data_IF_239840507452
#
_entry.id   IF_239840507452
#
_cell.length_a   1.000
_cell.length_b   1.000
_cell.length_c   1.000
_cell.angle_alpha   90.00
_cell.angle_beta   90.00
_cell.angle_gamma   90.00
#
_symmetry.space_group_name_H-M   'P 1'
#
loop_
_entity.id
_entity.type
_entity.pdbx_description
1 polymer ?
#
# COMPACT_ATOMS: atom_id res chain seq x y z
N UNK A 1 11.04 50.20 19.72
CA UNK A 1 9.66 50.61 19.73
C UNK A 1 8.68 50.37 19.05
N UNK A 2 7.52 50.35 19.79
CA UNK A 2 6.27 48.90 19.29
C UNK A 2 5.81 50.00 18.40
N UNK A 3 5.50 49.79 17.00
CA UNK A 3 4.47 49.88 16.46
C UNK A 3 3.83 48.54 16.47
N UNK A 4 2.51 48.08 16.00
CA UNK A 4 1.08 48.64 16.16
C UNK A 4 0.92 48.31 14.98
N UNK A 5 0.27 47.22 14.55
CA UNK A 5 -0.55 46.39 13.40
C UNK A 5 -0.08 44.68 13.18
N UNK A 6 -0.87 43.89 13.92
CA UNK A 6 -0.44 42.73 13.94
C UNK A 6 -1.24 42.32 12.53
N UNK A 7 -0.44 41.90 11.37
CA UNK A 7 -0.57 41.31 10.22
C UNK A 7 0.82 40.91 9.73
N UNK A 8 0.86 39.84 10.06
CA UNK A 8 1.84 39.12 9.36
C UNK A 8 1.41 39.27 7.30
N UNK A 9 2.48 39.65 6.57
CA UNK A 9 2.58 39.54 5.38
C UNK A 9 3.26 37.92 5.08
N UNK A 10 2.51 37.24 4.93
CA UNK A 10 2.88 35.84 4.30
C UNK A 10 2.96 35.95 2.52
N UNK A 11 3.97 36.84 2.14
CA UNK A 11 4.35 36.86 0.83
C UNK A 11 5.61 35.53 0.48
N UNK A 12 4.54 34.74 -0.56
CA UNK A 12 5.65 33.44 -0.98
C UNK A 12 4.96 32.05 -0.81
N UNK A 13 4.40 31.36 -1.72
CA UNK A 13 4.65 29.76 -1.77
C UNK A 13 4.26 28.70 -1.20
N UNK A 14 3.31 28.70 -0.06
CA UNK A 14 2.66 27.48 0.35
C UNK A 14 1.82 26.81 -0.76
N UNK A 15 2.16 25.94 -1.72
CA UNK A 15 1.52 24.53 -1.87
C UNK A 15 2.01 23.19 -1.84
N UNK A 16 3.45 23.28 -0.97
CA UNK A 16 4.21 22.05 -0.60
C UNK A 16 4.14 21.84 0.93
N UNK A 17 3.29 22.64 1.74
CA UNK A 17 3.72 22.88 3.52
C UNK A 17 2.20 22.00 3.52
N UNK A 18 1.28 22.61 2.80
CA UNK A 18 0.03 21.88 3.40
C UNK A 18 -0.67 20.51 3.40
N UNK A 19 0.54 19.86 2.89
CA UNK A 19 -0.54 18.72 2.16
C UNK A 19 0.52 17.35 3.24
N UNK A 20 1.65 17.69 3.01
CA UNK A 20 2.18 16.37 4.08
C UNK A 20 1.65 16.90 5.78
N UNK A 21 1.35 18.46 6.21
CA UNK A 21 0.86 18.67 7.44
C UNK A 21 -0.61 18.14 7.28
N UNK A 22 -1.56 18.05 5.98
CA UNK A 22 -2.44 17.58 6.32
C UNK A 22 -2.95 16.50 6.21
N UNK A 23 -1.95 15.39 5.84
CA UNK A 23 -1.54 14.13 6.41
C UNK A 23 -1.16 13.67 7.51
N UNK A 24 0.04 14.39 8.12
CA UNK A 24 0.32 14.17 9.43
C UNK A 24 -0.32 14.70 10.39
N UNK A 25 -1.59 15.57 9.99
CA UNK A 25 -2.33 16.17 11.02
C UNK A 25 -3.67 15.59 10.92
N UNK A 26 -3.73 14.86 9.58
CA UNK A 26 -5.41 13.58 9.89
C UNK A 26 -4.69 12.48 10.10
N UNK A 27 -3.36 12.39 10.38
CA UNK A 27 -2.73 11.39 11.16
C UNK A 27 -2.96 11.26 12.63
N UNK A 28 -2.05 12.42 12.98
CA UNK A 28 -2.27 12.86 14.60
C UNK A 28 -2.79 13.59 15.14
N UNK A 29 -3.42 14.48 14.56
CA UNK A 29 -5.00 14.98 15.01
C UNK A 29 -6.20 14.11 15.41
N UNK A 30 -6.30 12.71 14.18
CA UNK A 30 -7.26 11.35 14.21
C UNK A 30 -6.75 10.21 15.47
N UNK A 31 -5.31 9.96 14.95
CA UNK A 31 -4.90 9.41 16.57
C UNK A 31 -5.69 9.48 18.28
N UNK A 32 -5.45 11.43 17.76
CA UNK A 32 -6.19 11.58 19.20
C UNK A 32 -7.02 12.27 19.57
N UNK A 33 -7.76 12.06 18.39
CA UNK A 33 -9.61 11.78 17.98
C UNK A 33 -10.59 10.43 18.86
N UNK A 34 -9.77 9.56 17.82
CA UNK A 34 -10.32 8.05 18.11
C UNK A 34 -9.61 7.62 19.15
N UNK A 35 -8.81 7.82 19.51
CA UNK A 35 -8.04 7.01 21.30
C UNK A 35 -7.51 5.70 20.80
N UNK A 36 -6.95 6.20 19.12
CA UNK A 36 -5.86 5.07 17.85
C UNK A 36 -4.58 5.25 18.73
N UNK A 37 -4.44 5.11 20.26
CA UNK A 37 -3.19 5.29 20.70
C UNK A 37 -2.25 4.12 19.77
N UNK A 38 -0.90 4.49 19.49
CA UNK A 38 0.36 4.17 18.42
C UNK A 38 0.39 2.15 19.56
N UNK A 39 0.32 1.81 20.09
CA UNK A 39 -0.62 0.61 20.64
C UNK A 39 -1.21 -0.56 20.45
N UNK A 40 -2.64 0.19 19.54
CA UNK A 40 -3.56 -0.38 18.55
C UNK A 40 -3.36 -0.44 17.31
N UNK A 41 -2.35 -0.13 16.64
CA UNK A 41 -1.47 -0.05 15.64
C UNK A 41 -0.50 -1.37 15.72
N UNK A 42 0.09 -1.66 17.01
CA UNK A 42 1.04 -2.53 17.46
C UNK A 42 0.57 -3.37 18.30
N UNK A 43 -0.66 -4.01 18.42
CA UNK A 43 -1.00 -4.89 19.47
C UNK A 43 -1.06 -6.18 19.16
N UNK A 44 -0.26 -6.66 20.05
CA UNK A 44 1.08 -7.56 19.62
C UNK A 44 -0.04 -8.94 20.87
N UNK A 45 -1.80 -8.82 20.44
CA UNK A 45 -2.62 -10.00 20.21
C UNK A 45 -2.78 -10.30 18.54
N UNK A 46 -3.08 -11.20 18.89
CA UNK A 46 -3.02 -12.35 17.49
C UNK A 46 -4.91 -12.19 16.75
N UNK A 47 -5.16 -10.91 16.81
CA UNK A 47 -6.35 -9.92 16.66
C UNK A 47 -6.20 -10.12 14.86
N UNK A 48 -6.25 -10.89 13.98
CA UNK A 48 -5.43 -10.78 12.26
C UNK A 48 -6.89 -10.26 12.43
N UNK A 49 -7.57 -9.02 12.18
CA UNK A 49 -8.29 -8.16 11.44
C UNK A 49 -9.22 -8.63 10.42
N UNK A 50 -10.07 -8.86 9.92
CA UNK A 50 -10.99 -9.08 8.44
C UNK A 50 -10.26 -10.06 8.02
N UNK A 51 -9.38 -11.77 8.43
CA UNK A 51 -8.84 -12.29 7.61
C UNK A 51 -9.54 -13.57 7.32
N UNK A 52 -10.76 -13.79 8.09
CA UNK A 52 -11.28 -14.81 8.17
C UNK A 52 -12.61 -14.63 6.55
N UNK A 53 -12.62 -13.06 6.65
CA UNK A 53 -14.21 -12.88 5.57
C UNK A 53 -13.00 -12.57 4.21
N UNK A 54 -11.68 -11.91 4.25
CA UNK A 54 -10.67 -12.13 3.02
C UNK A 54 -10.45 -13.56 2.57
N UNK A 55 -10.47 -14.91 3.62
CA UNK A 55 -10.39 -15.93 3.31
C UNK A 55 -11.55 -16.82 2.21
N UNK A 56 -12.64 -15.98 2.73
CA UNK A 56 -14.55 -16.42 2.15
C UNK A 56 -14.61 -15.59 1.07
N UNK A 57 -13.74 -14.70 0.32
CA UNK A 57 -14.29 -14.33 -0.73
C UNK A 57 -13.79 -14.78 -1.91
N UNK A 58 -14.90 -15.22 -2.57
CA UNK A 58 -14.37 -15.91 -4.07
C UNK A 58 -13.26 -15.25 -4.98
N UNK A 59 -12.82 -14.30 -4.80
CA UNK A 59 -11.77 -13.24 -5.54
C UNK A 59 -10.75 -13.88 -4.77
N UNK A 60 -10.47 -14.11 -3.65
CA UNK A 60 -9.35 -14.68 -2.74
C UNK A 60 -9.53 -16.39 -3.25
N UNK A 61 -10.09 -16.90 -3.26
CA UNK A 61 -10.31 -18.42 -3.13
C UNK A 61 -9.73 -18.94 -4.69
N UNK A 62 -10.22 -18.50 -5.67
CA UNK A 62 -9.90 -18.41 -7.32
C UNK A 62 -8.42 -18.00 -7.05
N UNK A 63 -7.73 -16.97 -6.90
CA UNK A 63 -6.67 -16.63 -6.85
C UNK A 63 -5.43 -17.20 -6.94
N UNK A 64 -4.67 -17.51 -8.10
CA UNK A 64 -3.31 -17.89 -8.26
C UNK A 64 -2.33 -17.12 -7.43
N UNK A 65 -2.00 -16.30 -7.83
CA UNK A 65 -1.34 -14.99 -7.28
C UNK A 65 -1.55 -13.89 -6.26
N UNK A 66 -1.46 -13.88 -5.26
CA UNK A 66 -1.91 -12.91 -4.21
C UNK A 66 -0.97 -11.66 -4.25
N UNK A 67 -1.10 -10.37 -4.31
CA UNK A 67 -0.06 -9.32 -3.95
C UNK A 67 -0.49 -9.11 -2.46
N UNK A 68 0.64 -9.18 -1.51
CA UNK A 68 0.10 -8.65 -0.07
C UNK A 68 1.07 -7.50 0.44
N UNK A 69 1.22 -6.97 0.92
CA UNK A 69 2.08 -5.81 1.74
C UNK A 69 2.73 -6.16 2.57
N UNK A 70 3.70 -5.86 3.03
CA UNK A 70 4.89 -6.62 4.22
C UNK A 70 4.85 -6.09 5.57
N UNK A 71 3.71 -5.41 5.81
CA UNK A 71 3.67 -4.56 6.69
C UNK A 71 3.01 -5.65 7.87
N UNK A 72 2.82 -5.28 9.19
CA UNK A 72 2.88 -6.31 10.38
C UNK A 72 1.05 -6.90 10.13
N UNK A 73 0.51 -5.74 10.46
CA UNK A 73 -0.89 -6.42 10.24
C UNK A 73 -1.32 -7.25 9.32
N UNK A 74 -0.70 -7.17 8.06
CA UNK A 74 -1.01 -8.35 7.04
C UNK A 74 0.05 -9.35 6.74
N UNK A 75 0.73 -9.39 8.12
CA UNK A 75 0.92 -11.38 8.44
C UNK A 75 0.13 -12.41 8.24
N UNK A 76 -0.94 -12.15 8.86
CA UNK A 76 -1.40 -13.38 8.64
C UNK A 76 -2.18 -13.45 7.12
N UNK A 77 -2.36 -12.22 6.38
CA UNK A 77 -3.06 -12.34 5.29
C UNK A 77 -2.01 -13.32 3.81
N UNK A 78 -0.54 -12.66 4.02
CA UNK A 78 0.27 -13.61 3.62
C UNK A 78 0.61 -15.34 4.18
N UNK A 79 0.41 -15.29 5.58
CA UNK A 79 -0.04 -16.92 5.37
C UNK A 79 -0.82 -17.35 5.12
N UNK A 80 -2.54 -16.77 5.03
CA UNK A 80 -3.72 -17.50 3.92
C UNK A 80 -3.71 -17.55 2.90
N UNK A 81 -2.48 -16.61 2.48
CA UNK A 81 -1.81 -16.82 0.67
C UNK A 81 -1.26 -17.94 0.38
N UNK A 82 -0.32 -18.15 1.34
CA UNK A 82 0.58 -19.99 1.18
C UNK A 82 0.13 -20.66 1.37
N UNK A 83 -0.53 -20.95 2.68
CA UNK A 83 -1.42 -22.02 3.40
C UNK A 83 -2.29 -22.42 1.93
N UNK A 84 -3.18 -21.26 1.47
CA UNK A 84 -4.00 -21.51 0.31
C UNK A 84 -3.42 -22.24 -1.18
N UNK A 85 -2.05 -22.52 -0.96
CA UNK A 85 -0.88 -23.02 -2.15
C UNK A 85 -1.62 -22.16 -2.82
N UNK A 86 -1.46 -20.73 -2.80
CA UNK A 86 -1.22 -19.50 -4.05
C UNK A 86 0.34 -19.15 -4.05
N UNK A 87 0.62 -18.27 -4.84
CA UNK A 87 1.95 -17.71 -4.77
C UNK A 87 2.06 -16.15 -4.24
N UNK A 88 2.35 -15.69 -3.37
CA UNK A 88 2.72 -14.96 -2.58
C UNK A 88 3.50 -13.82 -3.04
N UNK A 89 3.24 -12.26 -3.69
CA UNK A 89 3.82 -11.40 -4.46
C UNK A 89 3.49 -10.39 -2.97
N UNK A 90 5.18 -9.98 -2.89
CA UNK A 90 5.15 -8.85 -2.12
C UNK A 90 6.55 -8.06 -1.95
N UNK A 91 6.42 -7.07 -1.68
CA UNK A 91 7.75 -6.03 -2.15
C UNK A 91 8.84 -6.66 -1.00
N UNK A 92 10.20 -6.48 -1.83
CA UNK A 92 11.47 -6.67 -0.80
C UNK A 92 11.80 -5.99 0.11
N UNK A 93 12.41 -5.98 1.31
CA UNK A 93 12.80 -5.21 2.29
C UNK A 93 14.22 -4.84 1.49
N UNK A 94 14.02 -3.41 1.53
CA UNK A 94 15.23 -2.76 1.04
C UNK A 94 15.96 -2.78 0.09
N UNK A 95 14.80 -3.39 -1.33
CA UNK A 95 15.04 -2.58 -2.37
C UNK A 95 16.53 -3.46 -3.29
N UNK A 96 17.55 -4.09 -2.38
CA UNK A 96 18.93 -4.20 -2.69
C UNK A 96 19.13 -5.37 -3.85
N UNK A 97 17.85 -6.32 -4.43
CA UNK A 97 17.19 -7.47 -5.38
C UNK A 97 16.07 -7.51 -6.00
N UNK A 98 15.50 -6.46 -5.93
CA UNK A 98 14.41 -6.63 -6.77
C UNK A 98 13.52 -5.80 -6.16
N UNK A 99 11.91 -5.28 -6.29
CA UNK A 99 11.14 -4.57 -6.04
C UNK A 99 10.29 -5.76 -5.63
N UNK A 100 10.05 -6.62 -6.52
CA UNK A 100 8.81 -8.36 -5.18
C UNK A 100 9.86 -8.94 -5.18
N UNK A 101 9.47 -9.97 -4.35
CA UNK A 101 10.01 -11.69 -4.28
C UNK A 101 8.11 -12.44 -4.25
N UNK A 102 8.15 -13.35 -5.51
CA UNK A 102 7.56 -14.23 -5.19
C UNK A 102 7.59 -15.74 -3.95
N UNK A 103 7.20 -16.32 -2.88
CA UNK A 103 6.80 -17.22 -2.51
C UNK A 103 5.93 -18.42 -2.98
N UNK A 104 5.86 -19.63 -2.54
CA UNK A 104 4.86 -20.28 -2.66
C UNK A 104 5.77 -21.61 -1.45
N UNK A 105 4.30 -22.10 -1.21
CA UNK A 105 4.13 -23.22 0.39
C UNK A 105 5.54 -24.28 -0.13
N UNK A 106 5.30 -25.01 -1.23
CA UNK A 106 6.39 -25.81 -1.92
C UNK A 106 7.69 -25.57 -1.48
N UNK A 107 8.36 -24.70 -1.49
CA UNK A 107 9.82 -24.48 -0.87
C UNK A 107 9.59 -23.75 0.51
N UNK A 108 8.60 -23.88 1.19
CA UNK A 108 8.85 -23.38 2.78
C UNK A 108 8.79 -24.37 4.19
N UNK A 109 9.71 -24.55 4.73
CA UNK A 109 9.47 -25.50 5.68
C UNK A 109 8.60 -25.22 6.72
N UNK A 110 8.37 -24.06 7.17
CA UNK A 110 7.51 -23.19 7.77
C UNK A 110 6.79 -22.51 7.46
N UNK A 111 5.53 -22.48 7.20
CA UNK A 111 5.08 -21.13 6.32
C UNK A 111 4.96 -19.98 7.44
N UNK A 112 4.69 -19.68 8.84
CA UNK A 112 4.51 -18.69 9.57
C UNK A 112 6.05 -17.83 9.17
N UNK A 113 7.00 -18.66 8.97
CA UNK A 113 8.16 -17.68 9.09
C UNK A 113 8.48 -16.92 8.11
N UNK A 114 8.19 -17.37 6.57
CA UNK A 114 7.94 -17.10 5.40
C UNK A 114 6.91 -15.66 5.27
N UNK A 115 6.05 -15.56 6.27
CA UNK A 115 5.28 -14.24 6.24
C UNK A 115 5.68 -13.06 7.04
N UNK A 116 7.00 -13.28 7.71
CA UNK A 116 7.87 -12.04 7.96
C UNK A 116 8.85 -11.48 6.77
N UNK A 117 9.16 -9.83 7.13
CA UNK A 117 10.21 -9.53 6.22
C UNK A 117 11.62 -10.23 6.28
N UNK A 118 12.46 -11.07 7.01
CA UNK A 118 13.47 -11.77 7.49
C UNK A 118 13.24 -13.11 6.65
N UNK A 119 11.66 -13.77 6.71
CA UNK A 119 11.45 -14.68 5.95
C UNK A 119 11.34 -14.45 4.45
N UNK A 120 10.70 -13.69 3.97
CA UNK A 120 10.63 -13.09 2.83
C UNK A 120 11.99 -12.64 2.11
N UNK A 121 13.14 -12.73 2.83
CA UNK A 121 14.34 -11.91 2.52
C UNK A 121 15.02 -13.41 2.24
N UNK A 122 14.74 -14.39 3.13
CA UNK A 122 15.27 -15.90 3.01
C UNK A 122 14.52 -16.80 2.05
N UNK A 123 13.54 -16.42 1.82
CA UNK A 123 12.62 -17.95 1.06
C UNK A 123 11.87 -17.48 -0.46
N UNK A 124 11.98 -15.88 -0.15
CA UNK A 124 11.25 -15.40 -1.62
C UNK A 124 12.31 -15.46 -2.77
N UNK A 125 11.88 -15.61 -4.12
CA UNK A 125 12.56 -15.59 -5.39
C UNK A 125 12.43 -14.09 -5.68
N UNK A 126 13.47 -13.37 -6.18
CA UNK A 126 13.15 -11.67 -6.56
C UNK A 126 12.70 -12.58 -7.98
N UNK A 127 11.69 -11.29 -8.01
CA UNK A 127 11.36 -11.22 -9.77
C UNK A 127 11.98 -9.65 -10.32
N UNK A 128 12.17 -9.86 -11.73
CA UNK A 128 12.82 -8.68 -12.61
C UNK A 128 11.62 -8.06 -13.08
N UNK A 129 11.62 -7.04 -13.35
CA UNK A 129 10.79 -5.76 -14.02
C UNK A 129 10.50 -6.26 -15.35
N UNK A 130 10.95 -7.58 -16.54
CA UNK A 130 10.88 -8.12 -16.96
C UNK A 130 9.98 -9.52 -17.52
N UNK A 131 9.74 -9.73 -15.70
CA UNK A 131 9.20 -11.01 -15.51
C UNK A 131 7.60 -11.27 -16.10
N UNK A 132 7.23 -12.16 -16.75
CA UNK A 132 5.34 -12.15 -17.26
C UNK A 132 5.01 -13.09 -16.04
N UNK A 133 4.15 -12.40 -15.11
CA UNK A 133 3.43 -12.91 -13.78
C UNK A 133 2.11 -11.81 -14.31
N UNK A 134 0.99 -12.60 -13.78
CA UNK A 134 -0.07 -11.79 -14.00
C UNK A 134 -0.57 -12.19 -12.16
N UNK A 135 -0.64 -10.95 -11.47
CA UNK A 135 -1.44 -11.13 -10.13
C UNK A 135 -2.76 -10.87 -10.18
N UNK A 136 -3.72 -12.00 -9.67
CA UNK A 136 -4.74 -11.68 -9.76
C UNK A 136 -5.70 -11.11 -9.06
N UNK A 137 -4.68 -10.92 -7.44
CA UNK A 137 -5.98 -10.05 -6.71
C UNK A 137 -4.37 -9.29 -5.48
N UNK A 138 -4.89 -8.30 -5.40
CA UNK A 138 -3.86 -6.72 -4.32
C UNK A 138 -4.47 -6.79 -3.04
N UNK A 139 -3.88 -7.47 -2.47
CA UNK A 139 -4.29 -6.69 -0.49
C UNK A 139 -3.20 -5.75 -0.47
N UNK A 140 -4.20 -4.99 -0.15
CA UNK A 140 -3.51 -3.62 0.68
C UNK A 140 -3.51 -2.84 1.97
N UNK A 141 -2.11 -2.13 2.44
CA UNK A 141 -2.82 -1.55 3.95
C UNK A 141 -3.35 -0.61 3.64
N UNK A 142 -4.02 0.08 4.71
CA UNK A 142 -5.03 1.27 4.84
C UNK A 142 -4.86 1.34 6.39
N UNK A 143 -5.08 2.90 6.68
CA UNK A 143 -4.98 3.27 7.89
C UNK A 143 -6.41 3.30 8.18
N UNK A 144 -7.14 4.16 7.49
CA UNK A 144 -8.49 4.07 7.20
C UNK A 144 -9.14 4.33 5.77
N UNK A 145 -10.56 3.83 5.48
CA UNK A 145 -11.16 3.88 4.32
C UNK A 145 -12.70 4.48 4.32
N UNK A 146 -13.16 5.18 3.25
CA UNK A 146 -14.35 4.80 2.95
C UNK A 146 -15.22 3.97 2.33
N UNK A 147 -16.41 3.54 3.01
CA UNK A 147 -16.90 2.25 2.41
C UNK A 147 -18.31 2.32 1.04
N UNK A 148 -18.14 3.68 1.27
CA UNK A 148 -18.91 4.26 0.13
C UNK A 148 -18.27 4.45 -0.85
N UNK A 149 -17.03 5.24 -1.41
CA UNK A 149 -16.54 5.71 -1.81
C UNK A 149 -15.51 4.66 -2.08
N UNK A 150 -14.62 3.89 -1.31
CA UNK A 150 -13.38 3.04 -1.91
C UNK A 150 -12.20 4.17 -1.61
N UNK A 151 -12.45 4.85 -1.18
CA UNK A 151 -11.40 6.05 -1.13
C UNK A 151 -10.79 5.43 0.02
N UNK A 152 -9.58 5.82 0.21
CA UNK A 152 -8.34 5.06 1.28
C UNK A 152 -6.68 6.09 1.72
N UNK A 153 -7.25 6.21 3.07
CA UNK A 153 -5.72 6.57 3.04
C UNK A 153 -4.64 5.81 3.77
N UNK A 154 -3.65 5.61 3.14
CA UNK A 154 -2.15 4.61 3.54
C UNK A 154 -1.42 5.42 4.51
N UNK A 155 -0.39 4.88 5.49
CA UNK A 155 0.94 5.61 6.08
C UNK A 155 1.42 6.89 5.55
N UNK A 156 1.14 7.13 4.57
CA UNK A 156 1.62 8.28 3.68
C UNK A 156 2.64 8.87 3.25
N UNK A 157 3.63 7.22 2.82
CA UNK A 157 4.73 7.11 2.31
C UNK A 157 4.95 7.18 0.48
N UNK A 158 4.06 6.61 0.47
CA UNK A 158 3.36 6.22 -1.48
C UNK A 158 3.80 5.21 -1.59
N UNK A 159 4.35 3.89 -0.82
CA UNK A 159 5.36 2.79 -1.38
C UNK A 159 4.16 2.09 -2.11
N UNK A 160 2.84 1.88 -1.45
CA UNK A 160 1.68 1.07 -2.19
C UNK A 160 0.97 1.57 -3.56
N UNK A 161 1.29 3.06 -3.48
CA UNK A 161 1.37 3.12 -5.08
C UNK A 161 2.25 3.18 -5.98
N UNK A 162 3.49 3.44 -5.38
CA UNK A 162 4.23 2.77 -6.51
C UNK A 162 4.50 1.47 -6.65
N UNK A 163 4.29 0.47 -5.71
CA UNK A 163 4.38 -1.01 -6.17
C UNK A 163 2.83 -0.99 -6.97
N UNK A 164 1.91 -0.46 -7.07
CA UNK A 164 0.87 -0.91 -7.75
C UNK A 164 1.15 0.06 -9.34
N UNK A 165 1.77 0.54 -9.52
CA UNK A 165 2.13 1.76 -10.77
C UNK A 165 3.11 0.74 -11.29
N UNK A 166 4.14 0.23 -10.84
CA UNK A 166 5.27 -1.00 -11.17
C UNK A 166 4.37 -1.87 -11.98
N UNK A 167 3.73 -2.83 -10.94
CA UNK A 167 2.86 -3.79 -11.47
C UNK A 167 2.02 -3.34 -12.62
N UNK A 168 1.50 -2.07 -12.64
CA UNK A 168 0.84 -1.76 -14.24
C UNK A 168 1.57 -1.33 -15.18
N UNK A 169 3.03 -0.92 -14.84
CA UNK A 169 4.10 -0.78 -15.91
C UNK A 169 4.70 -2.53 -16.33
N UNK A 170 4.05 -3.19 -15.52
CA UNK A 170 4.92 -4.55 -16.08
C UNK A 170 3.73 -5.22 -16.87
N UNK A 171 2.32 -5.31 -16.96
CA UNK A 171 1.35 -5.46 -17.67
C UNK A 171 0.95 -6.78 -16.31
N UNK A 172 1.47 -6.89 -15.15
CA UNK A 172 0.73 -8.01 -14.17
C UNK A 172 -0.38 -7.53 -14.03
N UNK A 173 -1.15 -6.49 -13.88
CA UNK A 173 -2.19 -5.86 -13.45
C UNK A 173 -2.89 -5.30 -14.54
N UNK A 174 -4.15 -4.82 -14.46
CA UNK A 174 -5.34 -4.21 -14.94
C UNK A 174 -6.11 -3.80 -14.36
N UNK A 175 -6.82 -3.20 -15.51
CA UNK A 175 -7.92 -2.52 -14.50
C UNK A 175 -9.08 -3.63 -13.62
N UNK A 176 -9.25 -4.52 -14.46
CA UNK A 176 -10.27 -5.11 -13.50
C UNK A 176 -9.81 -6.34 -12.26
N UNK A 177 -8.01 -5.90 -12.23
CA UNK A 177 -7.27 -6.87 -10.94
C UNK A 177 -7.94 -6.09 -9.81
N UNK A 178 -8.83 -7.01 -8.85
CA UNK A 178 -9.58 -6.44 -7.59
C UNK A 178 -8.18 -5.77 -6.77
N UNK A 179 -8.52 -4.58 -5.86
CA UNK A 179 -7.90 -4.09 -5.10
C UNK A 179 -8.59 -4.25 -3.50
N UNK A 180 -7.97 -5.33 -2.52
CA UNK A 180 -8.43 -5.17 -1.68
C UNK A 180 -7.23 -4.97 0.06
N UNK A 181 -9.08 -4.37 0.97
CA UNK A 181 -7.90 -4.14 1.98
C UNK A 181 -8.58 -5.06 3.22
N UNK A 182 -7.50 -5.22 4.35
CA UNK A 182 -8.50 -5.41 5.89
C UNK A 182 -8.13 -4.66 6.77
N UNK A 183 -9.05 -4.44 7.33
CA UNK A 183 -9.12 -3.26 8.42
C UNK A 183 -9.95 -3.92 9.64
N UNK A 184 -9.87 -2.97 10.24
CA UNK A 184 -10.97 -3.00 12.16
C UNK A 184 -11.92 -2.00 11.51
N UNK A 185 -13.24 -2.59 12.09
CA UNK A 185 -14.07 -1.59 11.64
C UNK A 185 -14.50 0.05 12.39
N UNK A 186 -13.32 0.18 13.47
CA UNK A 186 -12.89 1.30 13.66
C UNK A 186 -12.14 2.26 12.21
N UNK A 187 -11.87 1.70 11.61
CA UNK A 187 -11.06 2.21 10.36
C UNK A 187 -11.77 2.34 9.12
N UNK A 188 -13.28 2.16 9.16
CA UNK A 188 -14.22 3.14 8.50
C UNK A 188 -14.35 4.45 8.74
N UNK A 189 -14.50 4.89 7.79
CA UNK A 189 -15.10 6.74 8.00
C UNK A 189 -15.41 6.68 7.23
N UNK A 190 -16.14 8.33 7.08
CA UNK A 190 -17.12 8.60 6.03
C UNK A 190 -16.97 9.79 5.48
N UNK A 191 -15.49 10.43 5.86
CA UNK A 191 -15.04 11.86 5.22
C UNK A 191 -13.80 11.88 5.04
N UNK A 192 -13.60 11.45 3.96
CA UNK A 192 -12.34 11.25 3.06
C UNK A 192 -12.31 12.61 1.78
N UNK A 193 -11.88 13.19 2.21
CA UNK A 193 -12.32 14.14 0.82
C UNK A 193 -12.26 13.76 -0.52
N UNK A 194 -12.72 13.54 -1.42
CA UNK A 194 -12.58 12.88 -2.78
C UNK A 194 -11.51 14.37 -3.86
N UNK A 195 -11.99 15.44 -3.31
CA UNK A 195 -11.19 15.81 -3.95
C UNK A 195 -9.63 16.41 -3.76
N UNK A 196 -9.19 15.81 -2.65
CA UNK A 196 -7.95 16.21 -2.02
C UNK A 196 -7.38 14.65 -2.75
N UNK A 197 -7.74 13.38 -3.30
CA UNK A 197 -7.32 12.82 -3.82
C UNK A 197 -6.27 13.12 -4.99
N UNK A 198 -5.38 12.50 -4.71
CA UNK A 198 -4.15 12.32 -6.17
C UNK A 198 -5.01 11.22 -7.51
N UNK A 199 -4.27 11.42 -8.50
CA UNK A 199 -4.47 10.80 -9.64
C UNK A 199 -3.58 9.21 -9.40
N UNK A 200 -2.57 9.18 -8.80
CA UNK A 200 -2.03 8.23 -8.21
C UNK A 200 -2.85 7.34 -6.70
N UNK A 201 -3.73 7.98 -6.09
CA UNK A 201 -3.89 7.61 -4.83
C UNK A 201 -5.00 6.19 -5.14
N UNK A 202 -4.58 4.50 -5.16
CA UNK A 202 -5.38 3.57 -5.51
C UNK A 202 -6.20 3.29 -4.51
N UNK A 203 -7.86 3.60 -5.17
CA UNK A 203 -9.37 3.42 -4.41
C UNK A 203 -8.99 1.42 -4.16
N UNK A 204 -10.14 1.02 -3.31
CA UNK A 204 -10.46 0.03 -2.57
C UNK A 204 -11.36 -0.41 -3.54
N UNK A 205 -11.84 -1.80 -3.98
CA UNK A 205 -12.83 -2.16 -4.21
C UNK A 205 -13.78 -3.03 -3.58
N UNK A 206 -12.70 -3.67 -2.15
CA UNK A 206 -13.62 -4.48 -1.23
C UNK A 206 -13.06 -4.17 -0.16
N UNK A 207 -13.43 -4.39 1.17
CA UNK A 207 -13.23 -3.94 2.26
C UNK A 207 -13.45 -5.12 3.54
N UNK A 208 -12.59 -5.51 4.02
CA UNK A 208 -12.98 -6.82 4.70
C UNK A 208 -12.56 -6.08 6.28
N UNK A 209 -13.62 -6.55 7.06
CA UNK A 209 -13.75 -6.24 8.52
C UNK A 209 -13.60 -7.51 9.23
N UNK A 210 -13.47 -7.49 10.18
CA UNK A 210 -14.10 -8.41 11.47
C UNK A 210 -14.90 -8.62 11.10
N UNK A 211 -16.01 -7.93 11.35
CA UNK A 211 -17.48 -8.30 11.14
C UNK A 211 -18.41 -8.53 9.55
N UNK A 212 -17.80 -7.62 8.61
CA UNK A 212 -18.36 -7.36 7.37
C UNK A 212 -17.45 -7.46 6.56
N UNK A 213 -17.98 -7.88 5.17
CA UNK A 213 -17.78 -7.68 3.45
C UNK A 213 -18.27 -6.28 3.45
N UNK A 214 -17.19 -5.40 2.54
CA UNK A 214 -18.05 -4.13 2.20
C UNK A 214 -17.65 -4.79 0.93
N UNK A 215 -18.56 -4.14 -0.50
CA UNK A 215 -18.24 -4.41 -1.79
C UNK A 215 -18.21 -2.50 -2.15
N UNK A 216 -17.31 -1.66 -2.44
CA UNK A 216 -17.16 -0.11 -2.76
C UNK A 216 -18.16 0.40 -3.87
N UNK A 217 -17.71 -0.28 -4.84
CA UNK A 217 -18.85 -0.01 -6.10
C UNK A 217 -17.51 1.22 -6.63
N UNK A 218 -16.60 1.70 -6.37
CA UNK A 218 -16.20 2.59 -6.15
C UNK A 218 -16.28 3.10 -7.63
N UNK A 219 -16.31 4.47 -8.17
CA UNK A 219 -16.10 5.32 -8.70
C UNK A 219 -14.93 6.09 -9.07
N UNK A 220 -14.36 5.97 -8.09
CA UNK A 220 -12.81 6.80 -8.74
C UNK A 220 -11.77 5.63 -9.41
N UNK A 221 -11.56 6.22 -10.35
CA UNK A 221 -10.56 5.48 -11.17
C UNK A 221 -9.56 5.24 -10.84
N UNK A 222 -8.69 4.17 -11.02
CA UNK A 222 -7.75 3.16 -10.44
C UNK A 222 -7.16 3.93 -11.24
N UNK A 223 -5.45 4.68 -10.77
CA UNK A 223 -4.10 4.72 -11.88
C UNK A 223 -4.32 4.21 -12.87
N UNK A 224 -3.89 5.09 -13.87
CA UNK A 224 -3.35 4.68 -14.83
C UNK A 224 -2.01 5.16 -16.22
N UNK A 225 -1.72 4.41 -16.56
CA UNK A 225 -0.56 4.73 -17.14
C UNK A 225 0.86 3.86 -16.96
N UNK A 226 1.71 3.49 -17.72
CA UNK A 226 2.72 3.53 -17.50
C UNK A 226 3.92 3.62 -17.00
N UNK A 227 3.86 5.63 -17.14
CA UNK A 227 5.25 6.55 -16.81
C UNK A 227 4.56 7.85 -15.63
N UNK A 228 3.34 7.55 -15.90
CA UNK A 228 2.65 8.73 -15.29
C UNK A 228 2.47 8.40 -13.94
N UNK A 229 2.26 7.36 -13.78
CA UNK A 229 2.32 7.34 -12.17
C UNK A 229 3.68 7.45 -11.36
N UNK A 230 4.70 6.76 -12.15
CA UNK A 230 6.08 7.01 -12.16
C UNK A 230 6.48 7.93 -11.92
N UNK A 231 7.03 9.02 -12.59
CA UNK A 231 7.00 10.09 -13.13
C UNK A 231 6.08 11.23 -12.22
N UNK A 232 5.08 10.75 -11.85
CA UNK A 232 4.63 12.33 -10.26
C UNK A 232 5.15 11.23 -8.88
N UNK A 233 5.04 10.65 -8.68
CA UNK A 233 5.44 9.93 -7.57
C UNK A 233 7.08 10.29 -7.52
N UNK A 234 7.79 10.13 -8.46
CA UNK A 234 8.79 10.77 -8.66
C UNK A 234 9.46 11.80 -8.98
N UNK A 235 8.31 12.64 -8.88
CA UNK A 235 9.11 14.09 -9.25
C UNK A 235 9.60 14.89 -7.36
N UNK A 236 10.37 16.04 -8.21
CA UNK A 236 11.29 16.38 -6.57
C UNK A 236 11.04 16.37 -5.67
N UNK A 237 9.54 16.48 -5.74
CA UNK A 237 9.26 17.16 -4.30
C UNK A 237 9.06 15.79 -3.33
N UNK A 238 9.01 14.34 -3.40
CA UNK A 238 8.89 13.60 -3.31
C UNK A 238 10.02 12.96 -2.72
N UNK A 239 10.88 12.92 -3.51
CA UNK A 239 12.58 12.73 -3.82
C UNK A 239 13.07 12.90 -2.28
N UNK A 240 13.52 14.24 -1.38
CA UNK A 240 14.14 14.03 -0.27
C UNK A 240 14.02 13.32 1.19
N UNK A 241 13.25 12.10 1.01
CA UNK A 241 12.81 11.23 2.14
C UNK A 241 13.44 9.92 1.58
N UNK A 242 13.71 9.32 0.23
CA UNK A 242 13.82 8.14 -0.08
C UNK A 242 15.24 8.05 -0.61
N UNK A 243 16.06 9.09 -0.74
CA UNK A 243 17.48 8.97 -1.23
C UNK A 243 18.39 8.16 -0.71
N UNK A 244 19.21 7.07 -0.85
CA UNK A 244 20.52 6.12 -0.76
C UNK A 244 19.73 4.73 -1.12
N UNK A 245 18.57 4.43 -1.19
CA UNK A 245 18.83 3.22 -1.83
C UNK A 245 18.42 3.18 -3.50
N UNK A 246 17.39 3.84 -3.40
CA UNK A 246 16.54 3.83 -5.37
C UNK A 246 17.76 4.52 -6.07
N UNK A 247 18.34 5.19 -6.08
CA UNK A 247 18.93 5.59 -7.59
C UNK A 247 19.53 4.50 -8.18
N UNK A 248 20.47 3.69 -7.30
CA UNK A 248 21.18 2.67 -7.64
C UNK A 248 20.42 1.49 -8.69
N UNK A 249 19.00 1.31 -8.59
CA UNK A 249 18.20 0.16 -8.93
C UNK A 249 17.41 1.07 -10.33
N UNK A 250 17.22 2.03 -10.39
CA UNK A 250 16.58 2.07 -11.91
C UNK A 250 17.78 2.80 -12.89
N UNK A 251 19.02 2.89 -12.26
CA UNK A 251 20.18 3.76 -12.97
C UNK A 251 20.69 2.64 -13.52
N UNK A 252 20.97 1.34 -13.18
CA UNK A 252 21.96 0.25 -13.39
C UNK A 252 21.21 -0.73 -14.67
N UNK A 253 19.64 -0.79 -14.52
CA UNK A 253 19.01 -1.69 -15.63
C UNK A 253 18.71 -1.11 -17.04
N UNK A 254 19.08 0.40 -16.64
CA UNK A 254 18.63 1.40 -18.13
C UNK A 254 20.11 1.40 -18.68
N UNK A 255 21.46 1.29 -17.94
CA UNK A 255 22.75 1.62 -18.59
C UNK A 255 23.26 0.00 -18.87
N UNK A 256 22.73 -0.99 -18.71
CA UNK A 256 22.96 -2.38 -19.48
C UNK A 256 23.25 -2.80 -21.14
N UNK A 257 22.27 -2.29 -21.42
CA UNK A 257 22.12 -2.09 -23.19
C UNK A 257 22.56 -1.37 -24.21
N UNK A 258 23.62 -0.43 -23.76
CA UNK A 258 24.47 0.09 -24.87
C UNK A 258 25.75 -0.30 -24.70
#
# INVERSE_FOLDING_TARGET
MRNGDGGWLIGGGCYGITRLLLRWFLFGWRMARYDLSFPFLLSSRNDWFGDDQLASLPAFETARCVKVNPDTPQKQVRFLTLNGNKILMTPQPRLRTGFFSILESSSIPYLPDACTSAGVAKFGKPISLDDKLKVDLIVIGSVAVDPKTGARLGKGEGFAELEYGILRWMGAIDDSTLVVTTVHDQQLVDDIPLEKLLIHDVPVDIICTPTQIIHTNTKIPKPKGQLGILLTILSPNFYCSCLLVWCNAIVTTQYRSL
#
